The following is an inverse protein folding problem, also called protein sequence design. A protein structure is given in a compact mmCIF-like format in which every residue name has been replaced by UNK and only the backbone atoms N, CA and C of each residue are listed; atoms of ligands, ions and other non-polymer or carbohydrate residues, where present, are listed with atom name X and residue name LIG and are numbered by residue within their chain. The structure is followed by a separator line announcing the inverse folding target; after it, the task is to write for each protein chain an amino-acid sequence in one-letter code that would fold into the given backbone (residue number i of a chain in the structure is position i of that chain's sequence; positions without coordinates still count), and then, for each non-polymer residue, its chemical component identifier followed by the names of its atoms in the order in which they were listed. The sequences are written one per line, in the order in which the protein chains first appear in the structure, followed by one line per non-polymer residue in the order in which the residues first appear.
data_IF_898730603885
#
_entry.id   IF_898730603885
#
_cell.length_a   1.000
_cell.length_b   1.000
_cell.length_c   1.000
_cell.angle_alpha   90.00
_cell.angle_beta   90.00
_cell.angle_gamma   90.00
#
_symmetry.space_group_name_H-M   'P 1'
#
loop_
_entity.id
_entity.type
_entity.pdbx_description
1 polymer ?
#
# COMPACT_ATOMS: atom_id res chain seq x y z
N UNK A 1 -1.45 -29.75 7.48
CA UNK A 1 -0.68 -29.28 6.25
C UNK A 1 -1.40 -28.99 4.98
N UNK A 2 -2.20 -30.07 4.61
CA UNK A 2 -3.22 -30.08 3.31
C UNK A 2 -4.23 -28.85 3.52
N UNK A 3 -4.89 -28.98 4.54
CA UNK A 3 -6.15 -28.09 5.21
C UNK A 3 -4.99 -26.41 5.01
N UNK A 4 -4.03 -25.92 5.07
CA UNK A 4 -3.92 -24.69 4.94
C UNK A 4 -3.46 -24.23 3.66
N UNK A 5 -3.57 -25.60 2.73
CA UNK A 5 -3.20 -25.32 1.37
C UNK A 5 -4.00 -24.11 0.68
N UNK A 6 -5.39 -24.48 0.75
CA UNK A 6 -6.51 -23.42 0.20
C UNK A 6 -5.68 -21.11 0.99
N UNK A 7 -5.99 -22.17 1.96
CA UNK A 7 -5.04 -20.77 2.60
C UNK A 7 -4.19 -19.61 1.81
N UNK A 8 -3.44 -20.54 2.05
CA UNK A 8 -1.89 -20.19 1.55
C UNK A 8 -2.02 -19.88 0.12
N UNK A 9 -2.83 -20.40 -1.02
CA UNK A 9 -3.26 -20.57 -2.15
C UNK A 9 -3.63 -18.63 -2.40
N UNK A 10 -4.74 -18.89 -1.77
CA UNK A 10 -5.54 -17.02 -1.59
C UNK A 10 -4.79 -16.16 -0.89
N UNK A 11 -4.19 -15.85 0.03
CA UNK A 11 -2.72 -15.53 0.37
C UNK A 11 -1.69 -14.79 -0.10
N UNK A 12 -1.53 -15.88 -1.32
CA UNK A 12 -0.17 -15.59 -2.44
C UNK A 12 -0.81 -14.65 -3.28
N UNK A 13 -2.00 -15.55 -3.94
CA UNK A 13 -2.57 -15.08 -5.15
C UNK A 13 -3.03 -13.50 -4.88
N UNK A 14 -4.08 -13.31 -3.78
CA UNK A 14 -4.46 -12.34 -3.39
C UNK A 14 -3.24 -11.30 -3.44
N UNK A 15 -2.25 -11.58 -2.38
CA UNK A 15 -1.04 -10.49 -2.71
C UNK A 15 -0.65 -9.99 -3.74
N UNK A 16 -0.40 -11.27 -4.74
CA UNK A 16 -0.10 -10.81 -6.15
C UNK A 16 -1.00 -9.96 -6.87
N UNK A 17 -2.13 -10.18 -6.70
CA UNK A 17 -3.27 -9.25 -7.07
C UNK A 17 -3.14 -7.84 -6.39
N UNK A 18 -2.88 -7.26 -5.08
CA UNK A 18 -3.08 -6.76 -4.28
C UNK A 18 -1.99 -5.55 -4.97
N UNK A 19 -0.58 -6.15 -5.32
CA UNK A 19 0.73 -5.60 -5.54
C UNK A 19 0.24 -5.41 -7.12
N UNK A 20 -0.09 -6.20 -7.96
CA UNK A 20 -0.45 -4.94 -9.39
C UNK A 20 -1.61 -4.57 -9.56
N UNK A 21 -2.35 -4.47 -8.52
CA UNK A 21 -3.63 -3.24 -8.60
C UNK A 21 -2.75 -2.02 -8.14
N UNK A 22 -2.24 -2.27 -6.67
CA UNK A 22 -1.59 -1.05 -6.43
C UNK A 22 -0.63 -0.04 -7.76
N UNK A 23 0.07 -0.95 -8.28
CA UNK A 23 1.07 -0.66 -9.47
C UNK A 23 0.24 -0.23 -10.74
N UNK A 24 -0.90 -0.54 -11.25
CA UNK A 24 -1.69 -0.19 -12.33
C UNK A 24 -2.29 1.47 -11.39
N UNK A 25 -3.01 1.19 -10.20
CA UNK A 25 -3.27 2.39 -9.94
C UNK A 25 -2.35 3.81 -9.62
N UNK A 26 -1.14 3.40 -9.26
CA UNK A 26 -0.15 4.26 -9.57
C UNK A 26 0.29 4.93 -10.69
N UNK A 27 0.15 3.77 -11.66
CA UNK A 27 0.73 4.70 -13.12
C UNK A 27 -0.51 5.43 -13.74
N UNK A 28 -1.86 4.89 -13.15
CA UNK A 28 -3.13 5.45 -13.66
C UNK A 28 -3.20 6.98 -13.03
N UNK A 29 -2.32 6.90 -11.79
CA UNK A 29 -3.22 8.75 -10.57
C UNK A 29 -1.54 9.44 -11.73
N UNK A 30 -0.63 9.13 -12.36
CA UNK A 30 0.49 9.74 -12.48
C UNK A 30 0.04 10.48 -14.40
N UNK A 31 -0.76 9.60 -14.35
CA UNK A 31 -1.00 9.38 -15.97
C UNK A 31 -2.11 10.25 -15.91
N UNK A 32 -2.95 10.50 -15.28
CA UNK A 32 -4.03 11.82 -14.89
C UNK A 32 -3.59 12.87 -14.63
N UNK A 33 -2.20 12.81 -13.69
CA UNK A 33 -0.96 14.02 -13.32
C UNK A 33 -0.64 14.86 -14.56
N UNK A 34 0.02 13.83 -15.49
CA UNK A 34 0.51 14.24 -16.16
C UNK A 34 -0.58 15.10 -17.44
N UNK A 35 -1.79 14.90 -17.23
CA UNK A 35 -3.08 15.34 -18.48
C UNK A 35 -3.12 16.48 -17.57
N UNK A 36 -3.25 16.80 -16.51
CA UNK A 36 -3.64 18.47 -15.28
C UNK A 36 -2.23 18.53 -14.41
N UNK A 37 -1.29 19.05 -14.70
CA UNK A 37 -0.42 18.75 -13.57
C UNK A 37 -0.83 20.27 -12.75
N UNK A 38 -1.41 20.75 -12.85
CA UNK A 38 -2.13 21.79 -11.85
C UNK A 38 -3.15 21.58 -10.59
N UNK A 39 -3.68 20.63 -10.96
CA UNK A 39 -4.61 19.78 -10.18
C UNK A 39 -4.26 19.21 -9.07
N UNK A 40 -4.24 19.72 -7.97
CA UNK A 40 -3.69 18.87 -6.42
C UNK A 40 -4.45 17.85 -6.35
N UNK A 41 -5.78 17.06 -6.69
CA UNK A 41 -6.82 16.12 -6.62
C UNK A 41 -5.39 15.04 -7.15
N UNK A 42 -4.94 15.10 -8.35
CA UNK A 42 -3.99 14.38 -9.17
C UNK A 42 -2.96 14.14 -7.86
N UNK A 43 -2.42 15.27 -7.84
CA UNK A 43 -0.74 14.81 -6.58
C UNK A 43 -1.32 14.22 -5.55
N UNK A 44 -2.31 14.27 -4.66
CA UNK A 44 -2.64 13.70 -3.56
C UNK A 44 -3.42 12.22 -4.01
N UNK A 45 -3.70 11.54 -4.76
CA UNK A 45 -3.90 10.53 -5.18
C UNK A 45 -2.79 9.54 -5.85
N UNK A 46 -1.64 10.14 -6.36
CA UNK A 46 -0.30 9.02 -6.35
C UNK A 46 0.22 9.33 -5.16
N UNK A 47 -0.12 10.05 -4.63
CA UNK A 47 0.21 9.79 -2.79
C UNK A 47 -0.42 8.31 -1.96
N UNK A 48 -1.76 8.80 -1.59
CA UNK A 48 -2.36 7.93 -1.77
C UNK A 48 -2.15 6.35 -2.56
N UNK A 49 -1.78 6.53 -3.85
CA UNK A 49 -1.66 5.24 -4.62
C UNK A 49 -0.18 5.20 -4.35
N UNK A 50 0.54 5.49 -3.91
CA UNK A 50 2.01 5.83 -3.81
C UNK A 50 2.14 4.33 -2.13
N UNK A 51 1.45 4.99 -1.24
CA UNK A 51 1.17 4.66 0.13
C UNK A 51 0.38 3.40 0.27
N UNK A 52 -0.58 2.45 -0.46
CA UNK A 52 -1.41 1.66 -0.69
C UNK A 52 -0.53 0.12 -1.56
N UNK A 53 0.45 1.04 -2.63
CA UNK A 53 1.44 0.00 -3.23
C UNK A 53 2.44 -0.42 -2.28
N UNK A 54 3.02 0.89 -1.42
CA UNK A 54 3.89 0.12 -0.38
C UNK A 54 3.59 -0.69 0.81
N UNK A 55 2.34 -0.44 0.88
CA UNK A 55 1.63 -1.39 2.21
C UNK A 55 1.60 -2.64 1.59
N UNK A 56 1.05 -2.99 0.39
CA UNK A 56 0.89 -4.25 -0.31
C UNK A 56 1.70 -4.94 -0.45
N UNK A 57 2.89 -4.00 -1.00
CA UNK A 57 4.08 -5.04 -1.21
C UNK A 57 4.48 -5.15 -0.31
N UNK A 58 4.74 -4.59 1.09
CA UNK A 58 5.38 -5.22 2.12
C UNK A 58 4.96 -6.15 3.00
N UNK A 59 3.32 -5.94 2.76
CA UNK A 59 2.51 -7.35 3.26
C UNK A 59 2.85 -8.18 2.46
N UNK A 60 2.50 -8.36 1.43
CA UNK A 60 2.97 -9.34 0.50
C UNK A 60 4.28 -10.18 0.36
N UNK A 61 5.41 -9.44 1.16
CA UNK A 61 6.75 -9.80 0.94
C UNK A 61 6.84 -10.27 2.41
N UNK A 62 6.18 -9.80 3.34
CA UNK A 62 5.88 -10.72 4.51
C UNK A 62 5.70 -11.88 4.59
N UNK A 63 4.05 -11.98 4.06
CA UNK A 63 3.82 -13.25 3.96
C UNK A 63 4.44 -14.33 3.75
N UNK A 64 5.38 -13.89 2.35
CA UNK A 64 5.70 -14.81 1.45
C UNK A 64 7.40 -15.26 1.79
N UNK A 65 7.52 -14.40 2.85
CA UNK A 65 9.12 -14.56 3.47
C UNK A 65 8.60 -15.68 4.85
N UNK A 66 7.58 -15.35 5.37
CA UNK A 66 7.42 -16.30 6.56
C UNK A 66 6.82 -17.46 6.25
N UNK A 67 6.14 -17.77 5.47
CA UNK A 67 6.06 -19.04 4.57
C UNK A 67 7.29 -19.67 3.95
N UNK A 68 8.17 -19.12 3.42
CA UNK A 68 9.60 -19.45 2.98
C UNK A 68 10.55 -19.93 4.15
N UNK A 69 10.41 -18.95 5.31
CA UNK A 69 11.51 -19.04 6.77
C UNK A 69 10.51 -20.41 7.45
N UNK A 70 9.11 -20.33 8.26
CA UNK A 70 8.88 -21.35 8.04
C UNK A 70 9.23 -23.05 7.69
N UNK A 71 8.95 -22.94 6.45
CA UNK A 71 9.12 -24.11 5.81
C UNK A 71 10.50 -24.93 5.63
N UNK A 72 11.26 -23.62 5.66
CA UNK A 72 12.68 -23.81 5.97
C UNK A 72 13.31 -24.28 7.00
N UNK A 73 12.46 -24.24 8.01
CA UNK A 73 13.12 -24.32 9.68
C UNK A 73 13.71 -23.20 10.26
N UNK A 74 13.95 -22.17 9.43
CA UNK A 74 14.49 -20.77 9.85
C UNK A 74 13.84 -19.98 10.81
N UNK A 75 12.58 -20.56 11.68
CA UNK A 75 11.07 -19.37 11.79
C UNK A 75 11.93 -18.17 12.73
N UNK A 76 12.99 -18.56 13.36
CA UNK A 76 13.56 -17.93 14.25
C UNK A 76 14.28 -16.26 13.63
N UNK A 77 14.67 -16.06 12.27
CA UNK A 77 15.19 -15.22 11.50
C UNK A 77 13.59 -14.61 11.32
N UNK A 78 12.71 -15.40 11.21
CA UNK A 78 10.82 -14.47 10.94
C UNK A 78 11.16 -13.74 12.23
N UNK A 79 11.21 -14.36 13.68
CA UNK A 79 11.26 -13.26 14.60
C UNK A 79 11.39 -11.97 14.75
N UNK A 80 12.91 -11.80 14.21
CA UNK A 80 13.78 -10.77 14.00
C UNK A 80 13.42 -9.81 12.84
N UNK A 81 12.93 -10.08 11.68
CA UNK A 81 12.64 -9.25 10.56
C UNK A 81 10.73 -8.79 11.23
N UNK A 82 10.19 -10.27 11.46
CA UNK A 82 8.71 -9.67 11.54
C UNK A 82 8.15 -8.46 12.17
N UNK A 83 8.85 -7.96 13.55
CA UNK A 83 8.76 -6.27 13.50
C UNK A 83 8.76 -5.35 12.62
N UNK A 84 10.05 -5.49 12.18
CA UNK A 84 10.21 -4.42 10.95
C UNK A 84 9.02 -4.00 9.67
N UNK A 85 8.43 -5.50 9.48
CA UNK A 85 7.32 -5.53 8.65
C UNK A 85 6.42 -5.03 9.19
N UNK A 86 5.95 -5.20 10.31
CA UNK A 86 4.75 -4.39 10.73
C UNK A 86 4.79 -2.78 10.94
N UNK A 87 6.28 -2.83 11.08
CA UNK A 87 6.24 -1.05 11.23
C UNK A 87 6.06 -0.06 9.59
N UNK A 88 6.79 -1.21 8.68
CA UNK A 88 6.42 -0.55 7.79
C UNK A 88 5.20 -0.89 7.11
N UNK A 89 4.27 -1.34 7.69
CA UNK A 89 2.63 -1.29 7.41
C UNK A 89 1.82 -0.36 8.16
N UNK A 90 2.42 -0.32 9.14
CA UNK A 90 2.02 1.22 10.55
C UNK A 90 2.42 2.19 9.95
N UNK A 91 3.36 2.12 9.05
CA UNK A 91 4.05 3.63 8.56
C UNK A 91 3.21 4.01 7.02
N UNK A 92 3.47 3.07 6.20
CA UNK A 92 2.15 3.06 5.08
C UNK A 92 1.26 3.55 5.48
N UNK A 93 0.58 3.39 6.86
CA UNK A 93 -1.14 3.03 6.87
C UNK A 93 -1.45 4.74 7.26
N UNK A 94 -0.20 5.08 8.17
CA UNK A 94 -0.55 6.41 8.81
C UNK A 94 0.09 7.68 7.67
N UNK A 95 0.58 7.01 6.63
CA UNK A 95 1.27 8.12 5.57
C UNK A 95 0.02 8.45 5.05
N UNK A 96 -0.77 6.86 4.11
CA UNK A 96 -2.26 7.51 3.46
C UNK A 96 -2.96 8.01 4.54
N UNK A 97 -3.20 7.46 5.61
CA UNK A 97 -4.41 8.54 6.58
C UNK A 97 -3.76 10.07 6.60
N UNK A 98 -2.36 10.32 6.84
CA UNK A 98 -1.93 11.42 6.71
C UNK A 98 -2.12 12.41 5.32
N UNK A 99 -1.95 11.80 4.32
CA UNK A 99 -2.39 12.10 3.21
C UNK A 99 -3.68 12.78 3.04
N UNK A 100 -4.76 11.67 3.67
CA UNK A 100 -6.18 11.84 2.79
C UNK A 100 -6.76 12.79 3.68
N UNK A 101 -5.91 13.24 5.20
CA UNK A 101 -6.35 14.33 5.94
C UNK A 101 -6.29 15.50 5.10
N UNK A 102 -4.85 15.81 4.88
CA UNK A 102 -4.60 17.41 3.75
C UNK A 102 -4.95 17.14 2.86
N UNK A 103 -5.48 16.11 2.12
CA UNK A 103 -6.32 16.53 1.05
C UNK A 103 -7.69 17.17 1.22
N UNK A 104 -8.35 16.67 2.34
CA UNK A 104 -9.86 17.16 2.77
C UNK A 104 -9.21 18.76 2.98
N UNK A 105 -8.14 19.19 3.99
CA UNK A 105 -7.81 20.34 4.61
C UNK A 105 -7.89 21.33 3.15
N UNK A 106 -7.05 20.77 1.99
CA UNK A 106 -6.43 21.26 0.86
C UNK A 106 -8.16 21.87 0.36
N UNK A 107 -8.79 20.77 -0.38
CA UNK A 107 -9.89 21.00 -0.85
C UNK A 107 -10.90 22.07 -0.11
N UNK A 108 -11.21 21.90 1.01
CA UNK A 108 -11.82 22.95 1.73
C UNK A 108 -11.99 24.54 1.44
N UNK A 109 -9.72 24.35 1.79
CA UNK A 109 -10.07 25.85 1.41
C UNK A 109 -10.09 26.44 0.04
N UNK A 110 -9.89 24.88 -0.66
CA UNK A 110 -9.95 25.31 -2.15
C UNK A 110 -11.16 25.45 -2.87
N UNK A 111 -12.25 25.32 -1.90
CA UNK A 111 -13.40 25.54 -2.60
C UNK A 111 -13.93 27.23 -1.56
N UNK A 112 -13.17 27.34 -0.49
CA UNK A 112 -13.82 28.70 0.11
C UNK A 112 -13.25 29.98 -0.98
N UNK A 113 -12.02 29.80 -1.45
CA UNK A 113 -11.20 30.58 -2.28
C UNK A 113 -12.62 30.51 -3.93
N UNK A 114 -12.56 29.62 -4.41
CA UNK A 114 -13.53 29.58 -5.72
C UNK A 114 -14.77 30.09 -5.67
N UNK A 115 -15.25 30.07 -3.89
CA UNK A 115 -16.67 30.29 -3.75
C UNK A 115 -16.96 31.76 -3.52
N UNK A 116 -15.59 32.36 -3.00
CA UNK A 116 -15.32 33.83 -2.78
C UNK A 116 -15.42 34.62 -4.37
#
# INVERSE_FOLDING_TARGET
MTANLPILLVDVLGSVFMVVLGVLSLFKAKSLRDLDPDNVVFLYLIWICAGFTIFAVSRSFSHILRQFLVLTGSGDIWNSIGPFTGAVNTISFMLVGTVTLFFNQSWRINEKVLSA
#
